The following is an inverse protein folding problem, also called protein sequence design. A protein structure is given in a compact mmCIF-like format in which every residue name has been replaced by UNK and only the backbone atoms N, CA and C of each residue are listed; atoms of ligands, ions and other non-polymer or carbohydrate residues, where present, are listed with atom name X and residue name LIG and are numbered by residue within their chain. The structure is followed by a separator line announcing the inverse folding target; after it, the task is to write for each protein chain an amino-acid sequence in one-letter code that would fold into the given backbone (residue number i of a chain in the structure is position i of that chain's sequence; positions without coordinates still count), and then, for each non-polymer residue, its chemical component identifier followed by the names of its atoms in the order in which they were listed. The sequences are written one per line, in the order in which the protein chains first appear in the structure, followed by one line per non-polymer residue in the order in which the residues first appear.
data_IF_356203280914
#
_entry.id   IF_356203280914
#
_cell.length_a   1.000
_cell.length_b   1.000
_cell.length_c   1.000
_cell.angle_alpha   90.00
_cell.angle_beta   90.00
_cell.angle_gamma   90.00
#
_symmetry.space_group_name_H-M   'P 1'
#
loop_
_entity.id
_entity.type
_entity.pdbx_description
1 polymer ?
#
# COMPACT_ATOMS: atom_id res chain seq x y z
N UNK A 1 -12.85 -14.88 23.59
CA UNK A 1 -12.82 -13.98 22.99
C UNK A 1 -11.32 -12.94 22.76
N UNK A 2 -10.87 -12.70 23.90
CA UNK A 2 -9.60 -11.94 23.55
C UNK A 2 -8.50 -12.65 22.86
N UNK A 3 -8.28 -13.59 22.47
CA UNK A 3 -7.10 -14.28 22.01
C UNK A 3 -7.59 -14.09 20.19
N UNK A 4 -8.80 -14.08 19.52
CA UNK A 4 -9.33 -13.64 18.59
C UNK A 4 -9.19 -11.88 17.73
N UNK A 5 -9.20 -11.43 18.60
CA UNK A 5 -9.02 -9.88 18.59
C UNK A 5 -7.63 -9.74 18.28
N UNK A 6 -6.33 -10.24 19.10
CA UNK A 6 -5.14 -10.40 19.21
C UNK A 6 -4.66 -11.29 17.74
N UNK A 7 -5.45 -11.53 17.46
CA UNK A 7 -5.21 -12.26 16.05
C UNK A 7 -5.12 -11.80 14.95
N UNK A 8 -6.50 -11.33 15.03
CA UNK A 8 -6.54 -10.04 14.00
C UNK A 8 -5.90 -8.71 14.29
N UNK A 9 -5.15 -8.15 14.88
CA UNK A 9 -4.53 -7.13 15.22
C UNK A 9 -3.26 -7.31 14.65
N UNK A 10 -2.73 -8.46 15.19
CA UNK A 10 -1.49 -9.11 14.63
C UNK A 10 -1.36 -9.08 13.13
N UNK A 11 -2.50 -9.24 12.65
CA UNK A 11 -2.14 -10.08 10.90
C UNK A 11 -2.55 -9.01 10.15
N UNK A 12 -3.23 -7.62 10.26
CA UNK A 12 -3.54 -6.75 9.38
C UNK A 12 -2.52 -5.95 8.65
N UNK A 13 -1.13 -6.31 9.01
CA UNK A 13 -0.10 -5.25 8.30
C UNK A 13 0.09 -5.90 7.15
N UNK A 14 0.52 -5.17 6.31
CA UNK A 14 1.16 -5.83 4.94
C UNK A 14 1.92 -5.91 4.93
N UNK A 15 3.19 -5.87 5.62
CA UNK A 15 4.47 -6.57 6.19
C UNK A 15 4.12 -8.33 6.61
N UNK A 16 2.85 -8.49 6.58
CA UNK A 16 3.03 -9.68 7.26
C UNK A 16 2.35 -10.43 6.12
N UNK A 17 2.01 -10.27 5.42
CA UNK A 17 1.21 -10.53 4.07
C UNK A 17 2.24 -11.05 2.83
N UNK A 18 3.18 -10.01 2.69
CA UNK A 18 4.09 -10.01 1.83
C UNK A 18 5.36 -11.31 2.38
N UNK A 19 5.47 -11.88 3.63
CA UNK A 19 5.93 -12.90 4.13
C UNK A 19 5.57 -14.51 3.79
N UNK A 20 4.33 -14.61 3.41
CA UNK A 20 3.78 -15.40 2.73
C UNK A 20 3.04 -16.57 3.98
N UNK A 21 2.95 -15.72 5.21
CA UNK A 21 2.75 -16.72 5.98
C UNK A 21 0.66 -16.44 6.70
N UNK A 22 0.51 -15.68 5.02
CA UNK A 22 -1.05 -15.42 5.50
C UNK A 22 -1.66 -16.95 5.17
N UNK A 23 -1.93 -16.95 6.71
CA UNK A 23 -2.42 -18.46 7.17
C UNK A 23 -4.17 -18.16 6.27
N UNK A 24 -3.98 -19.31 5.50
CA UNK A 24 -5.18 -19.71 4.58
C UNK A 24 -6.84 -19.64 5.30
N UNK A 25 -6.38 -20.09 6.74
CA UNK A 25 -7.70 -19.72 7.50
C UNK A 25 -8.48 -18.37 8.38
N UNK A 26 -8.41 -17.40 7.74
CA UNK A 26 -8.93 -16.02 8.34
C UNK A 26 -10.08 -16.03 8.90
N UNK A 27 -10.46 -15.72 9.35
CA UNK A 27 -12.31 -15.38 10.38
C UNK A 27 -12.83 -14.33 8.99
N UNK A 28 -14.02 -14.32 8.72
CA UNK A 28 -14.72 -13.51 7.97
C UNK A 28 -14.61 -11.71 8.77
N UNK A 29 -14.40 -11.73 9.65
CA UNK A 29 -14.52 -10.11 10.63
C UNK A 29 -12.34 -9.90 9.96
N UNK A 30 -11.63 -10.55 9.77
CA UNK A 30 -10.45 -10.53 9.65
C UNK A 30 -10.14 -9.58 8.18
N UNK A 31 -10.65 -10.10 7.81
CA UNK A 31 -10.72 -9.54 5.85
C UNK A 31 -11.87 -8.04 5.86
N UNK A 32 -13.04 -8.37 6.78
CA UNK A 32 -13.83 -6.88 6.93
C UNK A 32 -12.80 -6.14 7.07
N UNK A 33 -12.09 -5.92 8.36
CA UNK A 33 -11.38 -5.40 9.01
C UNK A 33 -10.37 -4.44 8.27
N UNK A 34 -9.37 -5.65 7.97
CA UNK A 34 -8.19 -5.43 6.92
C UNK A 34 -8.45 -4.71 5.62
N UNK A 35 -9.14 -4.93 4.87
CA UNK A 35 -10.03 -4.03 4.04
C UNK A 35 -10.28 -2.80 4.33
N UNK A 36 -10.72 -2.66 5.16
CA UNK A 36 -11.26 -1.12 5.89
C UNK A 36 -9.69 -0.17 5.59
N UNK A 37 -8.76 -0.67 6.83
CA UNK A 37 -7.38 -0.41 6.80
C UNK A 37 -6.94 -0.38 5.26
N UNK A 38 -6.90 -1.36 4.30
CA UNK A 38 -6.48 -0.75 3.41
C UNK A 38 -7.14 0.57 1.98
N UNK A 39 -7.94 0.31 2.03
CA UNK A 39 -9.43 1.30 1.50
C UNK A 39 -8.80 2.62 2.07
N UNK A 40 -8.76 2.84 3.43
CA UNK A 40 -8.07 3.83 3.62
C UNK A 40 -6.73 4.45 3.33
N UNK A 41 -5.83 3.36 3.23
CA UNK A 41 -4.07 3.49 2.53
C UNK A 41 -4.49 4.02 1.00
N UNK A 42 -5.64 3.98 0.56
CA UNK A 42 -5.18 4.11 -1.28
C UNK A 42 -6.97 5.50 -1.41
N UNK A 43 -6.32 5.55 -2.73
CA UNK A 43 -7.40 6.93 -3.51
C UNK A 43 -6.44 8.39 -2.87
N UNK A 44 -7.32 9.49 -2.91
CA UNK A 44 -7.09 10.65 -2.42
C UNK A 44 -6.16 10.98 -0.77
N UNK A 45 -7.24 10.21 0.03
CA UNK A 45 -6.49 10.32 1.38
C UNK A 45 -5.44 9.29 1.20
N UNK A 46 -5.04 8.15 0.86
CA UNK A 46 -4.44 7.58 0.91
C UNK A 46 -3.14 8.65 0.20
N UNK A 47 -2.95 8.87 -1.27
CA UNK A 47 -2.02 9.81 -1.96
C UNK A 47 -1.69 10.74 -0.65
N UNK A 48 -3.01 11.91 0.13
CA UNK A 48 -2.26 12.92 0.89
C UNK A 48 -1.38 12.03 2.49
N UNK A 49 -1.84 11.05 3.04
CA UNK A 49 -1.09 10.42 4.09
C UNK A 49 0.25 9.76 3.43
N UNK A 50 0.85 9.58 1.90
CA UNK A 50 1.17 8.78 1.64
C UNK A 50 2.83 9.90 1.70
N UNK A 51 1.99 11.46 1.43
CA UNK A 51 3.13 12.89 1.23
C UNK A 51 3.77 12.49 2.38
N UNK A 52 2.71 13.23 3.12
CA UNK A 52 2.50 13.42 4.97
C UNK A 52 3.43 12.70 5.38
N UNK A 53 3.81 11.46 5.13
CA UNK A 53 4.23 10.67 5.94
C UNK A 53 5.88 10.83 5.52
N UNK A 54 6.01 10.51 3.98
CA UNK A 54 6.89 10.84 3.18
C UNK A 54 8.22 12.18 3.63
N UNK A 55 7.60 12.99 3.72
CA UNK A 55 7.77 14.21 4.57
C UNK A 55 8.42 14.21 5.82
N UNK A 56 6.97 13.99 6.82
CA UNK A 56 7.57 13.43 8.11
C UNK A 56 9.08 12.65 8.38
N UNK A 57 8.92 11.87 7.41
CA UNK A 57 10.84 11.19 7.14
C UNK A 57 11.39 11.59 6.94
N UNK A 58 11.76 12.57 6.10
CA UNK A 58 12.49 13.70 5.22
C UNK A 58 12.80 12.50 4.22
N UNK A 59 12.14 11.83 3.42
CA UNK A 59 12.01 10.88 2.05
C UNK A 59 12.39 11.36 0.88
N UNK A 60 13.36 11.03 0.30
CA UNK A 60 13.01 11.55 -1.04
C UNK A 60 11.55 11.28 -1.98
N UNK A 61 11.37 12.42 -2.61
CA UNK A 61 10.03 12.80 -3.35
C UNK A 61 9.91 11.51 -3.93
N UNK A 62 10.76 11.57 -5.59
CA UNK A 62 11.04 10.19 -6.80
C UNK A 62 12.70 10.63 -6.80
N UNK A 63 13.67 9.49 -7.43
CA UNK A 63 14.74 9.56 -7.96
C UNK A 63 14.57 8.54 -9.35
N UNK A 64 14.76 9.29 -10.75
CA UNK A 64 14.58 8.21 -11.94
C UNK A 64 15.82 7.21 -11.79
N UNK A 65 16.70 7.00 -11.01
CA UNK A 65 17.78 6.38 -10.55
C UNK A 65 17.52 5.28 -8.91
N UNK A 66 16.32 5.08 -9.10
CA UNK A 66 16.06 4.38 -8.07
C UNK A 66 14.90 3.78 -8.74
N UNK A 67 15.25 2.88 -9.10
CA UNK A 67 13.70 1.72 -9.48
C UNK A 67 12.75 1.84 -8.24
N UNK A 68 11.63 1.22 -8.26
CA UNK A 68 10.61 0.30 -7.37
C UNK A 68 11.00 -1.19 -7.21
N UNK A 69 10.91 -1.39 -5.86
CA UNK A 69 11.15 -2.75 -5.86
C UNK A 69 10.32 -3.88 -6.23
N UNK A 70 10.39 -5.01 -7.02
CA UNK A 70 9.15 -6.05 -7.65
C UNK A 70 9.24 -7.12 -6.45
N UNK A 71 10.08 -7.54 -5.81
CA UNK A 71 10.33 -8.78 -5.19
C UNK A 71 10.61 -8.62 -3.77
N UNK A 72 9.87 -7.75 -2.76
CA UNK A 72 10.20 -7.40 -1.59
C UNK A 72 10.06 -8.71 -0.54
N UNK A 73 11.20 -8.91 0.16
CA UNK A 73 11.29 -9.62 1.21
C UNK A 73 11.23 -8.90 2.46
N UNK A 74 10.47 -9.41 3.72
CA UNK A 74 9.88 -8.28 4.56
C UNK A 74 11.30 -7.58 5.17
N UNK A 75 12.93 -7.99 5.40
CA UNK A 75 13.76 -7.13 5.16
C UNK A 75 14.06 -6.23 4.67
N UNK A 76 13.49 -6.66 3.20
CA UNK A 76 14.05 -5.62 1.96
C UNK A 76 13.10 -4.36 2.18
N UNK A 77 11.36 -4.62 1.95
CA UNK A 77 10.59 -3.50 2.14
C UNK A 77 10.55 -3.01 3.60
N UNK A 78 11.10 -3.50 4.68
CA UNK A 78 11.67 -2.50 5.81
C UNK A 78 13.05 -1.65 5.68
N UNK A 79 13.66 -2.33 4.69
CA UNK A 79 15.07 -1.14 4.37
C UNK A 79 14.54 0.12 3.79
N UNK A 80 15.05 0.88 4.31
CA UNK A 80 14.78 2.31 4.62
C UNK A 80 15.73 3.13 3.56
N UNK A 81 16.78 3.04 3.07
CA UNK A 81 17.55 3.73 2.84
C UNK A 81 17.99 3.65 1.23
N UNK A 82 16.76 3.37 0.11
CA UNK A 82 16.55 3.54 -1.32
C UNK A 82 15.17 3.43 -1.11
N UNK A 83 13.91 3.84 -0.52
CA UNK A 83 12.62 4.23 -0.59
C UNK A 83 12.36 5.47 -1.17
N UNK A 84 12.13 5.72 -2.08
CA UNK A 84 11.65 6.97 -2.91
C UNK A 84 9.55 6.91 -2.13
N UNK A 85 9.47 7.83 -1.93
CA UNK A 85 7.74 8.38 -1.66
C UNK A 85 7.07 7.45 -3.10
N UNK A 86 6.94 8.22 -4.44
CA UNK A 86 7.01 7.65 -5.21
C UNK A 86 7.03 6.49 -5.72
N UNK A 87 8.14 5.40 -5.24
CA UNK A 87 8.48 4.10 -5.47
C UNK A 87 7.23 3.40 -4.32
N UNK A 88 6.52 4.13 -3.04
CA UNK A 88 5.47 3.27 -2.45
C UNK A 88 4.66 2.96 -2.67
N UNK A 89 4.12 4.12 -4.09
CA UNK A 89 2.70 3.62 -4.72
C UNK A 89 2.87 2.36 -5.48
N UNK A 90 4.42 2.06 -6.51
CA UNK A 90 4.33 0.69 -6.77
C UNK A 90 4.63 -0.47 -6.13
N UNK A 91 5.44 -0.09 -4.39
CA UNK A 91 6.13 -1.16 -3.92
C UNK A 91 4.88 -1.87 -3.28
N UNK A 92 3.80 -0.85 -2.91
CA UNK A 92 2.64 -1.23 -1.86
C UNK A 92 1.34 -0.78 -2.67
N UNK A 93 0.77 0.19 -2.57
CA UNK A 93 -0.24 1.31 -2.44
C UNK A 93 -1.06 0.80 -3.87
N UNK A 94 -0.58 0.48 -4.98
CA UNK A 94 -1.01 -0.03 -6.19
C UNK A 94 -1.33 -1.72 -6.38
N UNK A 95 -0.64 -1.91 -5.34
CA UNK A 95 -1.09 -4.01 -5.07
C UNK A 95 -2.19 -3.78 -4.10
N UNK A 96 -2.40 -3.17 -3.56
CA UNK A 96 -3.52 -3.16 -2.29
C UNK A 96 -4.79 -3.56 -2.74
N UNK A 97 -5.21 -3.09 -4.02
CA UNK A 97 -6.82 -3.45 -4.40
C UNK A 97 -6.85 -4.80 -4.87
N UNK A 98 -5.88 -5.78 -5.49
CA UNK A 98 -6.07 -7.06 -5.86
C UNK A 98 -5.79 -8.33 -4.63
N UNK A 99 -5.22 -7.21 -3.28
CA UNK A 99 -5.11 -8.04 -2.39
C UNK A 99 -6.69 -7.45 -1.53
N UNK A 100 -7.49 -7.42 -1.88
CA UNK A 100 -8.57 -7.18 -1.04
C UNK A 100 -8.97 -8.95 -0.82
N UNK A 101 -9.64 -8.74 0.15
CA UNK A 101 -10.22 -10.19 1.09
C UNK A 101 -11.89 -10.16 0.34
N UNK A 102 -12.36 -9.45 0.25
CA UNK A 102 -13.84 -9.25 0.22
C UNK A 102 -14.26 -8.35 -1.11
N UNK A 103 -15.84 -9.10 -1.61
CA UNK A 103 -16.10 -8.54 -3.12
C UNK A 103 -16.39 -7.44 -2.78
N UNK A 104 -17.08 -6.45 -1.13
CA UNK A 104 -16.88 -5.34 -1.53
C UNK A 104 -15.86 -4.44 -1.20
N UNK A 105 -15.11 -4.85 -0.55
CA UNK A 105 -13.46 -4.20 -0.67
C UNK A 105 -12.96 -4.22 -2.23
N UNK A 106 -12.85 -5.04 -2.55
CA UNK A 106 -12.64 -4.90 -4.09
C UNK A 106 -13.13 -3.88 -4.52
N UNK A 107 -14.29 -3.76 -5.14
CA UNK A 107 -15.36 -3.05 -5.98
C UNK A 107 -15.00 -2.05 -5.26
N UNK A 108 -15.15 -1.41 -4.06
CA UNK A 108 -14.69 0.18 -3.91
C UNK A 108 -13.29 0.29 -3.72
N UNK A 109 -12.17 -0.40 -3.89
CA UNK A 109 -10.46 -0.49 -4.20
C UNK A 109 -10.73 0.18 -5.83
N UNK A 110 -11.56 -0.06 -6.69
CA UNK A 110 -11.08 -0.64 -8.05
C UNK A 110 -11.10 1.28 -7.95
N UNK A 111 -12.27 2.10 -8.02
CA UNK A 111 -12.45 3.55 -8.29
C UNK A 111 -10.50 4.23 -7.73
N UNK A 112 -10.40 3.73 -6.34
CA UNK A 112 -9.58 4.66 -5.57
C UNK A 112 -8.24 4.07 -6.02
N UNK A 113 -7.76 3.45 -6.75
CA UNK A 113 -6.55 2.23 -7.14
C UNK A 113 -6.61 3.34 -8.68
N UNK A 114 -7.53 3.63 -9.23
CA UNK A 114 -7.74 3.81 -11.01
C UNK A 114 -7.17 6.03 -10.39
N UNK A 115 -7.27 6.26 -9.53
CA UNK A 115 -7.69 7.24 -8.79
C UNK A 115 -6.13 7.76 -9.08
N UNK A 116 -5.61 6.90 -8.24
CA UNK A 116 -3.67 6.87 -7.74
C UNK A 116 -2.82 6.30 -9.34
N UNK A 117 -3.45 5.50 -9.99
CA UNK A 117 -2.64 5.36 -11.22
C UNK A 117 -2.46 6.64 -12.09
N UNK A 118 -4.02 7.24 -12.41
CA UNK A 118 -3.99 8.77 -13.12
C UNK A 118 -3.13 9.99 -12.36
N UNK A 119 -3.22 9.75 -10.82
CA UNK A 119 -2.21 10.76 -10.19
C UNK A 119 -0.48 10.55 -10.96
N UNK A 120 -0.13 9.19 -10.53
CA UNK A 120 1.37 8.84 -10.47
C UNK A 120 1.47 9.09 -12.26
N UNK A 121 0.66 8.81 -12.85
CA UNK A 121 0.78 9.13 -14.26
C UNK A 121 1.47 11.09 -14.40
N UNK A 122 0.05 11.40 -13.82
CA UNK A 122 0.27 12.95 -13.95
C UNK A 122 0.99 13.25 -13.19
N UNK A 123 2.01 12.85 -12.19
CA UNK A 123 2.96 13.01 -11.61
C UNK A 123 4.23 12.81 -12.47
N UNK A 124 4.39 11.60 -13.05
CA UNK A 124 5.37 11.40 -14.35
C UNK A 124 5.35 12.38 -15.36
N UNK A 125 4.15 13.01 -15.60
CA UNK A 125 4.39 13.63 -17.21
C UNK A 125 4.66 15.07 -16.70
N UNK A 126 4.11 15.64 -15.83
CA UNK A 126 5.16 17.03 -15.03
C UNK A 126 6.70 17.12 -14.70
N UNK A 127 7.04 15.94 -13.92
CA UNK A 127 8.11 15.62 -13.45
C UNK A 127 8.96 15.41 -14.82
N UNK A 128 8.44 15.09 -15.81
CA UNK A 128 9.34 15.13 -17.16
C UNK A 128 9.09 16.15 -18.58
N UNK A 129 8.20 17.19 -18.04
CA UNK A 129 7.89 18.60 -18.54
C UNK A 129 7.39 17.40 -19.95
N UNK A 130 6.25 16.71 -19.63
CA UNK A 130 5.33 16.24 -20.99
C UNK A 130 4.16 16.99 -20.99
N UNK A 131 3.65 17.90 -20.31
CA UNK A 131 2.21 18.46 -19.43
C UNK A 131 2.32 19.63 -18.97
#
# INVERSE_FOLDING_TARGET
MKSKILKVVRGMGFKEEVTGKANNEWFPEFGVVQDADRLDAIGAIGIARCFTFGGSRKRMLHNPAIPPRSDLSKEQYMNKEEQTTINHFHEKLLKLKDMMKTKAGQRRAERRHKFMEEFVKEFYDEWNGLS
#
